data_IF_732124840316
#
_entry.id   IF_732124840316
#
_cell.length_a   1.000
_cell.length_b   1.000
_cell.length_c   1.000
_cell.angle_alpha   90.00
_cell.angle_beta   90.00
_cell.angle_gamma   90.00
#
_symmetry.space_group_name_H-M   'P 1'
#
loop_
_entity.id
_entity.type
_entity.pdbx_description
1 polymer ?
#
# COMPACT_ATOMS: atom_id res chain seq x y z
N UNK A 1 -32.63 -13.31 4.51
CA UNK A 1 -33.00 -13.51 3.53
C UNK A 1 -31.88 -12.73 2.04
N UNK A 2 -31.08 -13.24 1.67
CA UNK A 2 -30.20 -12.45 0.94
C UNK A 2 -30.82 -11.67 -0.49
N UNK A 3 -30.68 -10.32 -0.22
CA UNK A 3 -31.61 -10.09 -1.15
C UNK A 3 -30.83 -10.03 -3.06
N UNK A 4 -31.38 -10.48 -3.82
CA UNK A 4 -30.19 -10.59 -4.91
C UNK A 4 -30.13 -9.31 -5.71
N UNK A 5 -28.87 -9.17 -6.83
CA UNK A 5 -28.35 -7.88 -6.95
C UNK A 5 -29.44 -7.59 -8.48
N UNK A 6 -30.34 -8.20 -8.49
CA UNK A 6 -31.78 -8.37 -9.46
C UNK A 6 -32.65 -7.42 -8.80
N UNK A 7 -33.20 -7.96 -7.72
CA UNK A 7 -34.08 -7.69 -6.98
C UNK A 7 -33.76 -5.89 -6.55
N UNK A 8 -32.51 -5.78 -5.97
CA UNK A 8 -31.88 -4.68 -5.59
C UNK A 8 -31.99 -3.50 -6.92
N UNK A 9 -31.36 -3.99 -8.03
CA UNK A 9 -31.84 -3.32 -9.18
C UNK A 9 -33.16 -2.72 -9.61
N UNK A 10 -34.42 -4.06 -9.78
CA UNK A 10 -35.11 -3.36 -9.84
C UNK A 10 -35.89 -2.58 -8.86
N UNK A 11 -35.50 -2.42 -7.59
CA UNK A 11 -36.22 -1.72 -6.43
C UNK A 11 -35.83 -0.10 -6.95
N UNK A 12 -34.44 -0.26 -7.13
CA UNK A 12 -34.05 1.28 -7.63
C UNK A 12 -34.52 1.64 -9.01
N UNK A 13 -34.57 0.79 -9.86
CA UNK A 13 -35.13 1.51 -11.26
C UNK A 13 -36.45 1.79 -10.91
N UNK A 14 -37.22 0.83 -9.95
CA UNK A 14 -38.48 1.61 -9.98
C UNK A 14 -38.71 2.71 -9.28
N UNK A 15 -37.83 3.07 -8.48
CA UNK A 15 -37.66 4.15 -7.69
C UNK A 15 -37.24 5.68 -8.18
N UNK A 16 -36.13 5.25 -9.03
CA UNK A 16 -35.80 6.67 -9.86
C UNK A 16 -36.77 6.91 -11.62
N UNK A 17 -37.10 5.87 -12.03
CA UNK A 17 -37.96 5.60 -13.09
C UNK A 17 -39.14 4.97 -13.56
N UNK A 18 -39.53 5.72 -14.43
CA UNK A 18 -41.26 5.45 -14.54
C UNK A 18 -41.02 4.52 -15.69
N UNK A 19 -40.21 3.42 -15.70
CA UNK A 19 -40.13 2.61 -16.82
C UNK A 19 -41.36 1.11 -16.56
N UNK A 20 -41.72 0.78 -17.66
CA UNK A 20 -42.65 -0.25 -17.28
C UNK A 20 -42.03 -1.91 -16.72
N UNK A 21 -41.84 -2.32 -15.93
CA UNK A 21 -41.60 -3.96 -15.24
C UNK A 21 -40.79 -5.13 -16.35
N UNK A 22 -41.57 -5.40 -16.55
CA UNK A 22 -41.23 -5.96 -18.23
C UNK A 22 -39.72 -5.58 -18.85
N UNK A 23 -39.67 -4.19 -19.11
CA UNK A 23 -38.98 -3.56 -19.56
C UNK A 23 -37.24 -3.17 -19.09
N UNK A 24 -37.96 -2.77 -17.96
CA UNK A 24 -36.76 -2.71 -16.59
C UNK A 24 -36.18 -4.10 -16.41
N UNK A 25 -36.76 -5.36 -16.11
CA UNK A 25 -36.28 -6.23 -15.90
C UNK A 25 -35.68 -6.80 -16.91
N UNK A 26 -35.74 -7.01 -18.62
CA UNK A 26 -35.33 -7.18 -19.38
C UNK A 26 -34.25 -6.63 -19.87
N UNK A 27 -34.09 -5.11 -19.23
CA UNK A 27 -32.52 -4.22 -19.24
C UNK A 27 -31.54 -4.73 -18.08
N UNK A 28 -32.03 -5.48 -16.79
CA UNK A 28 -31.51 -5.98 -15.91
C UNK A 28 -30.34 -7.04 -16.42
N UNK A 29 -31.54 -8.11 -16.47
CA UNK A 29 -30.59 -9.70 -17.70
C UNK A 29 -29.65 -9.27 -18.67
N UNK A 30 -30.10 -8.55 -19.72
CA UNK A 30 -28.93 -8.04 -20.50
C UNK A 30 -27.91 -6.99 -20.04
N UNK A 31 -28.07 -6.56 -19.38
CA UNK A 31 -26.95 -5.55 -18.76
C UNK A 31 -25.59 -6.60 -18.01
N UNK A 32 -26.64 -7.37 -17.00
CA UNK A 32 -26.14 -8.31 -16.28
C UNK A 32 -25.19 -9.35 -16.83
N UNK A 33 -25.65 -9.89 -17.81
CA UNK A 33 -25.12 -11.13 -19.11
C UNK A 33 -24.31 -10.54 -19.84
N UNK A 34 -23.79 -8.87 -19.78
CA UNK A 34 -23.01 -8.41 -20.69
C UNK A 34 -22.00 -7.69 -20.03
N UNK A 35 -21.35 -8.05 -19.28
CA UNK A 35 -20.17 -7.16 -18.37
C UNK A 35 -21.12 -5.89 -17.81
N UNK A 36 -22.00 -5.48 -17.49
CA UNK A 36 -22.51 -4.95 -16.87
C UNK A 36 -22.73 -3.62 -17.66
N UNK A 37 -23.13 -3.66 -18.91
CA UNK A 37 -22.80 -2.69 -20.38
C UNK A 37 -24.15 -3.56 -21.46
N UNK A 38 -25.01 -2.57 -21.66
CA UNK A 38 -25.93 -2.92 -23.01
C UNK A 38 -25.25 -2.81 -24.08
N UNK A 39 -25.18 -4.05 -24.77
CA UNK A 39 -24.78 -4.06 -26.19
C UNK A 39 -25.07 -3.31 -27.23
N UNK A 40 -24.49 -2.68 -28.15
CA UNK A 40 -24.80 -1.65 -29.23
C UNK A 40 -26.14 -2.10 -29.87
N UNK A 41 -25.88 -3.77 -29.85
CA UNK A 41 -26.89 -4.28 -31.14
C UNK A 41 -28.37 -4.31 -30.07
N UNK A 42 -27.98 -4.46 -28.67
CA UNK A 42 -30.02 -4.93 -28.20
C UNK A 42 -30.08 -2.99 -27.74
N UNK A 43 -29.01 -1.93 -28.25
CA UNK A 43 -29.67 -0.55 -27.51
C UNK A 43 -31.04 -0.15 -28.42
N UNK A 44 -31.03 -0.53 -29.79
CA UNK A 44 -31.89 -0.30 -30.92
C UNK A 44 -33.53 -0.92 -30.16
N UNK A 45 -33.80 -2.15 -29.33
CA UNK A 45 -34.63 -2.63 -28.85
C UNK A 45 -35.06 -1.53 -27.88
N UNK A 46 -34.19 -0.79 -26.98
CA UNK A 46 -34.87 0.28 -25.99
C UNK A 46 -34.65 1.78 -26.46
N UNK A 47 -34.70 1.94 -27.61
CA UNK A 47 -34.65 3.40 -28.54
C UNK A 47 -35.58 4.55 -27.80
N UNK A 48 -36.55 4.14 -27.17
CA UNK A 48 -37.42 5.03 -26.00
C UNK A 48 -37.27 5.67 -25.45
N UNK A 49 -36.00 4.77 -25.28
CA UNK A 49 -35.28 5.55 -23.34
C UNK A 49 -34.03 6.21 -23.89
N UNK A 50 -33.73 7.32 -23.27
CA UNK A 50 -32.78 8.81 -23.90
C UNK A 50 -31.46 7.63 -23.23
N UNK A 51 -30.05 7.84 -23.81
CA UNK A 51 -29.35 7.38 -23.88
C UNK A 51 -28.75 7.36 -22.58
N UNK A 52 -28.83 8.55 -21.65
CA UNK A 52 -28.43 8.94 -20.63
C UNK A 52 -29.10 8.16 -18.89
N UNK A 53 -30.54 8.23 -19.70
CA UNK A 53 -31.37 7.04 -18.61
C UNK A 53 -30.87 5.33 -18.70
N UNK A 54 -30.06 4.71 -19.85
CA UNK A 54 -29.55 3.68 -20.08
C UNK A 54 -28.49 3.68 -19.59
N UNK A 55 -27.41 4.91 -19.50
CA UNK A 55 -26.59 4.63 -18.81
C UNK A 55 -26.52 4.61 -17.39
N UNK A 56 -27.28 5.83 -16.61
CA UNK A 56 -27.82 5.33 -15.23
C UNK A 56 -28.47 3.68 -15.20
N UNK A 57 -29.33 3.28 -15.90
CA UNK A 57 -29.64 1.95 -15.57
C UNK A 57 -28.96 0.97 -15.60
N UNK A 58 -27.72 1.35 -16.62
CA UNK A 58 -26.25 0.35 -16.27
C UNK A 58 -25.81 0.29 -14.93
N UNK A 59 -25.17 1.94 -14.46
CA UNK A 59 -24.83 2.20 -13.51
C UNK A 59 -25.66 1.59 -11.80
N UNK A 60 -26.86 1.57 -12.00
CA UNK A 60 -27.85 1.03 -11.14
C UNK A 60 -27.35 -0.59 -10.82
N UNK A 61 -27.58 -0.83 -11.87
CA UNK A 61 -27.36 -2.41 -12.32
C UNK A 61 -26.04 -2.82 -11.76
N UNK A 62 -25.10 -2.20 -11.70
CA UNK A 62 -23.58 -2.49 -11.64
C UNK A 62 -23.49 -2.50 -10.11
N UNK A 63 -24.28 -1.24 -9.49
CA UNK A 63 -24.08 -1.02 -7.82
C UNK A 63 -24.97 -2.12 -6.86
N UNK A 64 -26.01 -2.41 -7.87
CA UNK A 64 -26.74 -3.70 -7.57
C UNK A 64 -26.33 -4.86 -6.97
N UNK A 65 -25.44 -5.56 -8.12
CA UNK A 65 -24.98 -6.69 -8.08
C UNK A 65 -23.33 -6.67 -7.09
N UNK A 66 -22.72 -5.82 -7.25
CA UNK A 66 -21.62 -5.68 -6.17
C UNK A 66 -22.03 -5.35 -4.58
N UNK A 67 -23.25 -4.85 -4.19
CA UNK A 67 -23.65 -4.57 -3.35
C UNK A 67 -24.21 -6.01 -2.73
N UNK A 68 -24.68 -6.83 -3.31
CA UNK A 68 -25.44 -8.17 -3.37
C UNK A 68 -24.52 -9.57 -3.16
N UNK A 69 -22.67 -8.43 -3.35
CA UNK A 69 -21.77 -9.23 -3.21
C UNK A 69 -21.47 -10.74 -4.17
N UNK A 70 -22.31 -10.23 -5.22
CA UNK A 70 -22.33 -11.19 -6.60
C UNK A 70 -21.19 -10.93 -7.49
N UNK A 71 -20.81 -12.18 -8.24
CA UNK A 71 -19.54 -12.07 -9.06
C UNK A 71 -19.43 -11.35 -10.19
N UNK A 72 -19.47 -10.19 -10.37
CA UNK A 72 -19.21 -9.09 -11.58
C UNK A 72 -18.24 -8.77 -12.20
N UNK A 73 -17.48 -9.58 -11.69
CA UNK A 73 -16.18 -9.63 -12.42
C UNK A 73 -14.81 -8.74 -11.91
N UNK A 74 -13.80 -8.91 -12.04
CA UNK A 74 -12.47 -8.24 -11.27
C UNK A 74 -12.22 -6.93 -11.81
N UNK A 75 -12.16 -6.41 -12.82
CA UNK A 75 -12.25 -5.15 -13.42
C UNK A 75 -13.75 -3.99 -12.92
N UNK A 76 -14.57 -4.57 -13.13
CA UNK A 76 -15.51 -3.65 -12.49
C UNK A 76 -16.05 -3.38 -11.13
N UNK A 77 -15.52 -4.37 -10.27
CA UNK A 77 -14.87 -4.62 -9.11
C UNK A 77 -14.30 -3.25 -8.38
N UNK A 78 -13.04 -3.63 -8.99
CA UNK A 78 -11.76 -2.78 -9.00
C UNK A 78 -12.56 -1.38 -9.24
N UNK A 79 -12.50 -1.29 -10.33
CA UNK A 79 -13.24 0.39 -10.93
C UNK A 79 -14.00 0.77 -10.03
N UNK A 80 -14.80 0.21 -9.23
CA UNK A 80 -16.12 0.43 -8.38
C UNK A 80 -15.10 0.72 -7.07
N UNK A 81 -14.36 -0.36 -6.71
CA UNK A 81 -13.36 0.21 -5.28
C UNK A 81 -12.72 1.43 -5.35
N UNK A 82 -12.44 2.01 -6.76
CA UNK A 82 -11.62 2.86 -7.12
C UNK A 82 -12.78 4.24 -6.44
N UNK A 83 -13.46 4.53 -7.37
CA UNK A 83 -14.61 5.48 -7.38
C UNK A 83 -15.00 5.48 -5.95
N UNK A 84 -14.88 4.70 -5.17
CA UNK A 84 -15.62 4.46 -3.68
C UNK A 84 -14.27 5.35 -3.09
N UNK A 85 -13.44 4.84 -3.19
CA UNK A 85 -12.36 5.44 -2.46
C UNK A 85 -11.95 7.05 -3.14
N UNK A 86 -11.86 7.23 -4.33
CA UNK A 86 -11.81 8.55 -4.51
C UNK A 86 -13.15 9.70 -3.78
N UNK A 87 -14.17 9.00 -4.16
CA UNK A 87 -15.37 9.53 -3.53
C UNK A 87 -15.01 10.24 -1.91
N UNK A 88 -14.91 9.31 -1.38
CA UNK A 88 -14.32 8.89 0.14
C UNK A 88 -13.49 10.11 0.11
N UNK A 89 -12.36 10.19 -0.52
CA UNK A 89 -11.17 11.43 -0.34
C UNK A 89 -11.38 12.51 -0.33
N UNK A 90 -12.95 12.74 -1.54
CA UNK A 90 -13.39 14.27 -1.88
C UNK A 90 -14.31 14.51 -0.54
N UNK A 91 -14.82 13.70 0.00
CA UNK A 91 -15.49 13.75 1.81
C UNK A 91 -15.04 14.13 2.60
N UNK A 92 -13.77 13.59 2.57
CA UNK A 92 -12.40 14.08 3.63
C UNK A 92 -11.74 15.34 3.08
N UNK A 93 -12.03 16.23 2.47
CA UNK A 93 -12.12 17.39 1.69
C UNK A 93 -12.77 18.14 2.21
N UNK A 94 -13.89 17.94 2.03
CA UNK A 94 -15.14 18.44 2.60
C UNK A 94 -15.36 18.57 3.61
N UNK A 95 -14.75 17.89 4.22
CA UNK A 95 -15.28 17.46 5.93
C UNK A 95 -13.87 17.94 6.86
N UNK A 96 -12.93 18.90 6.22
CA UNK A 96 -11.71 19.11 6.85
C UNK A 96 -10.28 18.32 6.92
N UNK A 97 -10.64 16.92 7.22
CA UNK A 97 -10.09 15.90 7.48
C UNK A 97 -8.53 16.11 6.27
N UNK A 98 -9.02 16.12 5.34
CA UNK A 98 -7.62 16.72 4.58
C UNK A 98 -7.55 18.34 3.95
N UNK A 99 -6.29 18.40 4.24
CA UNK A 99 -6.47 20.27 4.45
C UNK A 99 -5.18 20.72 3.33
N UNK A 100 -5.31 21.78 2.84
CA UNK A 100 -4.37 22.32 1.94
C UNK A 100 -3.03 22.50 2.45
N UNK A 101 -1.85 22.49 1.70
CA UNK A 101 -0.59 22.84 1.93
C UNK A 101 -0.34 24.47 3.25
N UNK A 102 -1.31 25.35 2.52
CA UNK A 102 -1.19 26.79 3.12
C UNK A 102 -2.28 26.88 4.15
N UNK A 103 -3.24 25.88 4.88
CA UNK A 103 -3.37 25.98 6.10
C UNK A 103 -3.27 24.73 6.92
N UNK A 104 -2.40 23.72 6.30
CA UNK A 104 -1.14 22.63 7.40
C UNK A 104 -0.38 23.84 7.87
N UNK A 105 0.74 24.55 6.68
CA UNK A 105 1.54 25.52 7.19
C UNK A 105 0.85 26.22 8.36
N UNK A 106 -0.09 27.09 8.58
CA UNK A 106 -0.50 28.16 8.82
C UNK A 106 -1.04 27.27 10.60
N UNK A 107 -1.28 26.31 10.45
CA UNK A 107 -1.92 25.32 11.87
C UNK A 107 -0.39 24.62 12.55
N UNK A 108 0.37 24.39 11.77
CA UNK A 108 1.90 23.76 12.82
C UNK A 108 2.68 24.89 12.38
N UNK A 109 2.52 25.85 11.97
CA UNK A 109 3.14 27.45 12.53
C UNK A 109 4.71 27.08 11.62
N UNK A 110 4.86 26.64 10.51
CA UNK A 110 6.41 26.69 9.78
C UNK A 110 6.51 27.03 8.46
N UNK A 111 7.21 27.36 8.43
CA UNK A 111 8.23 27.81 6.70
C UNK A 111 8.32 26.71 5.49
N UNK A 112 7.97 27.25 4.32
CA UNK A 112 7.82 26.13 3.08
C UNK A 112 9.04 25.56 2.97
N UNK A 113 10.14 25.88 3.82
CA UNK A 113 11.58 24.76 3.32
C UNK A 113 11.68 24.18 4.73
N UNK A 114 11.09 24.71 5.92
CA UNK A 114 11.13 23.50 6.79
C UNK A 114 9.90 22.54 6.49
N UNK A 115 8.69 22.61 5.90
CA UNK A 115 7.73 21.93 5.43
C UNK A 115 8.24 20.35 4.49
N UNK A 116 9.23 21.24 3.43
CA UNK A 116 9.88 20.31 2.84
C UNK A 116 10.33 19.25 3.41
N UNK A 117 11.45 20.04 4.16
CA UNK A 117 12.19 19.01 5.35
C UNK A 117 11.46 17.62 6.22
N UNK A 118 10.30 18.70 6.43
CA UNK A 118 9.27 17.21 6.61
C UNK A 118 8.85 16.17 6.56
N UNK A 119 8.92 16.57 4.83
CA UNK A 119 7.99 15.88 3.87
C UNK A 119 9.40 14.73 3.57
N UNK A 120 10.68 14.98 3.55
CA UNK A 120 12.05 14.70 3.05
C UNK A 120 11.89 13.87 4.16
N UNK A 121 11.87 13.62 5.39
CA UNK A 121 12.83 12.70 6.49
C UNK A 121 11.20 12.23 6.84
N UNK A 122 10.33 11.72 6.07
CA UNK A 122 9.24 11.27 6.36
C UNK A 122 8.37 11.59 7.96
N UNK A 123 8.56 12.89 8.53
CA UNK A 123 7.85 13.41 9.58
C UNK A 123 6.32 13.39 9.20
N UNK A 124 5.97 14.14 8.19
CA UNK A 124 4.73 14.57 7.42
C UNK A 124 4.56 13.40 6.01
N UNK A 125 3.23 13.41 6.15
CA UNK A 125 3.20 12.88 4.23
C UNK A 125 1.76 13.63 3.73
N UNK A 126 1.55 13.42 2.62
CA UNK A 126 0.46 13.75 1.56
C UNK A 126 -0.77 12.76 1.45
N UNK A 127 -1.69 12.85 0.84
CA UNK A 127 -2.57 12.21 0.23
C UNK A 127 -2.75 12.94 -1.12
N UNK A 128 -2.48 11.87 -2.31
CA UNK A 128 -3.46 12.76 -3.53
C UNK A 128 -4.51 12.30 -3.78
N UNK A 129 -5.49 13.27 -4.41
CA UNK A 129 -7.02 13.65 -4.63
C UNK A 129 -6.91 14.33 -5.86
N UNK A 130 -7.43 13.62 -6.67
CA UNK A 130 -7.53 14.41 -8.25
C UNK A 130 -6.22 15.00 -8.98
N UNK A 131 -5.27 14.47 -8.53
CA UNK A 131 -3.61 14.88 -8.57
C UNK A 131 -3.21 16.42 -8.03
N UNK A 132 -4.24 16.36 -6.45
CA UNK A 132 -3.66 17.25 -5.89
C UNK A 132 -3.00 16.96 -4.55
N UNK A 133 -1.72 17.29 -4.09
CA UNK A 133 -1.97 16.99 -2.50
C UNK A 133 -2.03 17.65 -1.37
N UNK A 134 -2.92 17.18 -0.67
CA UNK A 134 -3.70 17.35 0.71
C UNK A 134 -2.63 16.86 2.26
N UNK A 135 -2.99 17.33 2.95
CA UNK A 135 -2.37 17.17 4.04
C UNK A 135 -3.49 16.10 5.39
N UNK A 136 -3.57 15.37 5.62
CA UNK A 136 -4.21 14.83 6.93
C UNK A 136 -4.21 16.02 8.20
N UNK A 137 -5.31 16.09 8.50
CA UNK A 137 -5.40 17.48 9.54
C UNK A 137 -4.81 17.10 10.52
N UNK A 138 -5.11 15.85 11.19
CA UNK A 138 -4.89 15.51 12.30
C UNK A 138 -3.21 15.54 12.51
N UNK A 139 -2.12 15.73 11.26
CA UNK A 139 -1.05 15.56 11.14
C UNK A 139 -0.81 17.35 12.21
N UNK A 140 -1.67 18.22 11.99
CA UNK A 140 -1.84 19.41 12.76
C UNK A 140 -2.80 19.74 13.77
N UNK A 141 -3.12 18.52 13.99
CA UNK A 141 -4.29 19.00 15.29
C UNK A 141 -3.58 19.66 16.85
N UNK A 142 -4.33 20.51 17.27
CA UNK A 142 -3.60 21.01 18.33
C UNK A 142 -3.85 20.04 19.28
N UNK A 143 -3.06 20.84 20.22
CA UNK A 143 -2.77 19.62 21.36
C UNK A 143 -2.26 18.44 21.88
N UNK A 144 -1.66 17.54 20.58
CA UNK A 144 -1.28 16.45 19.95
C UNK A 144 0.33 16.83 20.27
N UNK A 145 1.06 16.02 21.19
CA UNK A 145 3.00 16.19 20.59
C UNK A 145 2.99 15.53 19.38
N UNK A 146 3.29 16.62 18.66
CA UNK A 146 3.59 17.04 17.42
C UNK A 146 5.23 15.99 16.90
N UNK A 147 6.33 15.73 17.83
CA UNK A 147 7.15 15.70 18.00
C UNK A 147 7.14 13.93 18.00
N UNK A 148 6.59 13.26 18.98
CA UNK A 148 6.13 12.14 19.27
C UNK A 148 5.27 11.41 17.62
N UNK A 149 4.27 12.55 17.34
CA UNK A 149 3.80 11.84 15.86
C UNK A 149 4.33 12.13 14.91
N UNK A 150 5.55 13.29 14.89
CA UNK A 150 6.31 12.89 13.88
C UNK A 150 7.46 12.08 13.63
N UNK A 151 7.96 11.21 15.12
CA UNK A 151 8.26 10.09 15.36
C UNK A 151 7.63 8.58 15.08
N UNK A 152 6.78 8.65 14.63
CA UNK A 152 6.01 7.77 14.48
C UNK A 152 5.61 7.83 13.06
N UNK A 153 5.44 8.64 12.58
CA UNK A 153 5.39 8.69 11.13
C UNK A 153 6.94 8.19 10.41
N UNK A 154 7.78 8.66 10.80
CA UNK A 154 9.22 8.72 10.78
C UNK A 154 9.68 7.23 10.70
N UNK A 155 8.62 6.33 11.23
CA UNK A 155 9.06 4.68 11.44
C UNK A 155 7.60 4.12 10.42
N UNK A 156 6.65 4.92 10.01
CA UNK A 156 6.06 3.89 9.24
C UNK A 156 5.64 4.41 7.76
N UNK A 157 6.84 5.30 7.44
CA UNK A 157 7.19 5.34 6.15
C UNK A 157 7.57 4.47 5.03
N UNK A 158 7.96 2.85 5.34
CA UNK A 158 7.59 1.85 3.75
C UNK A 158 6.27 1.64 4.11
N UNK A 159 5.28 2.03 4.75
CA UNK A 159 3.70 2.07 4.37
C UNK A 159 3.25 2.79 3.03
N UNK A 160 2.58 2.75 2.37
CA UNK A 160 1.87 3.87 1.36
C UNK A 160 0.83 4.72 2.46
N UNK A 161 0.61 6.32 1.83
CA UNK A 161 -0.01 7.02 2.83
C UNK A 161 -0.97 6.67 3.02
N UNK A 162 -1.77 6.08 2.44
CA UNK A 162 -3.19 5.61 2.86
C UNK A 162 -3.10 4.78 4.05
N UNK A 163 -2.09 3.52 3.78
CA UNK A 163 -2.01 2.96 5.07
C UNK A 163 -1.20 3.35 6.57
N UNK A 164 -0.51 4.63 6.32
CA UNK A 164 -0.13 5.15 7.18
C UNK A 164 -0.95 5.98 7.93
N UNK A 165 -2.13 6.78 7.54
CA UNK A 165 -3.25 7.04 7.48
C UNK A 165 -4.21 6.39 8.29
N UNK A 166 -4.66 5.22 8.27
CA UNK A 166 -5.40 4.34 8.61
C UNK A 166 -4.65 3.51 9.81
N UNK A 167 -3.30 3.72 9.44
CA UNK A 167 -2.27 2.92 11.34
C UNK A 167 -2.76 4.06 12.36
N UNK A 168 -2.49 5.84 11.60
CA UNK A 168 -3.10 6.43 12.83
C UNK A 168 -3.71 6.68 13.40
N UNK A 169 -5.07 6.59 12.46
CA UNK A 169 -6.37 6.62 13.03
C UNK A 169 -7.24 5.41 13.72
N UNK A 170 -7.14 4.42 13.05
CA UNK A 170 -7.74 3.06 13.45
C UNK A 170 -7.22 2.36 15.04
N UNK A 171 -7.96 1.56 15.55
CA UNK A 171 -7.90 0.88 16.81
C UNK A 171 -7.86 -0.24 16.48
N UNK A 172 -5.77 -0.54 17.17
CA UNK A 172 -4.98 -1.77 17.00
C UNK A 172 -5.03 -2.70 18.24
N UNK A 173 -5.37 -3.98 17.68
CA UNK A 173 -5.61 -4.87 19.18
C UNK A 173 -4.35 -5.30 19.63
N UNK A 174 -3.02 -4.95 18.72
CA UNK A 174 -1.71 -4.80 19.70
C UNK A 174 -1.44 -3.37 20.78
N UNK A 175 -2.23 -2.49 20.55
CA UNK A 175 -2.25 -0.98 20.93
C UNK A 175 -3.42 -1.59 22.38
N UNK A 176 -3.84 -2.42 22.69
CA UNK A 176 -5.33 -2.82 23.67
C UNK A 176 -6.47 -1.84 23.20
N UNK A 177 -6.53 -2.08 21.86
CA UNK A 177 -8.11 -1.38 20.92
C UNK A 177 -7.88 0.23 21.60
N UNK A 178 -6.85 0.60 21.74
CA UNK A 178 -6.21 2.45 21.36
C UNK A 178 -5.66 2.60 20.03
N UNK A 179 -5.96 3.64 19.69
CA UNK A 179 -5.27 4.31 18.38
C UNK A 179 -3.97 4.72 18.74
N UNK A 180 -3.22 4.89 17.74
CA UNK A 180 -1.28 5.58 17.79
C UNK A 180 -1.75 6.89 18.67
N UNK A 181 -2.83 7.87 17.70
CA UNK A 181 -2.98 9.02 18.01
C UNK A 181 -3.64 8.89 20.25
N UNK A 182 -3.96 8.01 20.43
CA UNK A 182 -3.90 8.03 22.21
C UNK A 182 -3.25 7.58 23.02
N UNK A 183 -2.10 7.21 21.74
CA UNK A 183 -0.85 6.58 22.81
C UNK A 183 0.42 7.66 23.01
N UNK A 184 0.29 8.98 22.58
CA UNK A 184 1.02 9.74 21.98
C UNK A 184 1.65 10.18 23.78
N UNK A 185 0.53 10.48 24.77
CA UNK A 185 0.27 11.19 25.59
C UNK A 185 1.12 11.12 26.98
N UNK A 186 1.84 9.67 26.92
CA UNK A 186 2.85 9.43 27.65
C UNK A 186 3.73 8.36 28.03
N UNK A 187 5.15 8.43 28.66
CA UNK A 187 6.43 7.70 27.90
C UNK A 187 6.46 6.29 27.68
N UNK A 188 5.35 5.74 28.22
CA UNK A 188 4.97 4.28 28.38
C UNK A 188 4.28 3.97 27.49
N UNK A 189 3.31 4.94 26.90
CA UNK A 189 2.23 4.30 26.20
C UNK A 189 3.41 4.50 24.68
N UNK A 190 3.78 5.84 24.48
CA UNK A 190 4.95 5.84 23.14
C UNK A 190 5.74 4.86 22.92
N UNK A 191 6.32 4.56 24.30
CA UNK A 191 7.33 3.23 24.29
C UNK A 191 6.64 2.03 23.53
N UNK A 192 5.84 1.75 23.88
CA UNK A 192 4.86 0.50 23.41
C UNK A 192 4.44 0.78 21.89
N UNK A 193 4.23 2.13 21.58
CA UNK A 193 3.52 2.27 20.48
C UNK A 193 4.44 2.48 19.40
N UNK A 194 5.59 3.15 19.27
CA UNK A 194 6.68 2.53 18.54
C UNK A 194 7.38 1.57 18.57
N UNK A 195 7.31 0.43 19.36
CA UNK A 195 7.66 -1.19 18.95
C UNK A 195 6.19 -1.52 17.97
N UNK A 196 5.26 -1.52 18.18
CA UNK A 196 4.47 -1.73 17.27
C UNK A 196 4.33 -1.14 16.02
N UNK A 197 4.33 0.17 15.77
CA UNK A 197 5.01 0.79 14.66
C UNK A 197 5.69 0.14 13.79
N UNK A 198 7.35 -0.13 14.76
CA UNK A 198 8.25 -0.48 13.50
C UNK A 198 7.54 -2.08 13.38
N UNK A 199 7.12 -3.10 13.93
CA UNK A 199 6.82 -3.91 13.94
C UNK A 199 5.53 -4.26 12.56
N UNK A 200 4.51 -3.23 12.38
CA UNK A 200 3.92 -2.98 11.42
C UNK A 200 4.19 -2.66 10.34
N UNK A 201 5.54 -1.83 10.63
CA UNK A 201 6.07 -0.77 8.90
C UNK A 201 6.95 -2.24 8.45
N UNK A 202 7.48 -2.68 9.48
CA UNK A 202 8.42 -3.87 8.93
C UNK A 202 7.55 -5.00 7.77
N UNK A 203 5.88 -5.20 7.73
CA UNK A 203 4.98 -5.79 7.29
C UNK A 203 5.05 -5.37 5.32
N UNK A 204 5.82 -4.15 5.91
CA UNK A 204 4.95 -3.54 4.15
C UNK A 204 6.73 -3.60 3.20
N UNK A 205 7.81 -4.16 3.91
CA UNK A 205 8.97 -4.08 3.60
C UNK A 205 9.78 -5.62 3.56
N UNK A 206 9.73 -6.00 2.81
CA UNK A 206 10.62 -7.69 2.52
C UNK A 206 12.01 -7.28 1.96
N UNK A 207 12.78 -7.88 3.17
CA UNK A 207 14.39 -8.14 2.49
C UNK A 207 14.57 -9.43 1.53
N UNK A 208 15.05 -9.85 0.80
CA UNK A 208 15.52 -10.72 -0.06
C UNK A 208 17.15 -10.81 0.13
N UNK A 209 17.83 -11.96 0.66
CA UNK A 209 19.21 -12.14 0.46
C UNK A 209 19.47 -13.42 -0.29
N UNK A 210 20.04 -12.85 -1.23
CA UNK A 210 20.71 -14.50 -2.30
C UNK A 210 22.03 -14.20 -2.19
N UNK A 211 22.53 -16.02 -1.47
CA UNK A 211 23.68 -16.45 -2.00
C UNK A 211 24.23 -17.03 -2.85
N UNK A 212 25.14 -16.86 -3.48
CA UNK A 212 25.55 -17.51 -4.89
C UNK A 212 26.95 -17.74 -4.58
N UNK A 213 27.16 -18.88 -5.84
CA UNK A 213 28.76 -19.18 -5.25
C UNK A 213 30.15 -18.38 -5.55
N UNK A 214 30.82 -18.48 -4.94
CA UNK A 214 31.99 -17.20 -5.94
C UNK A 214 32.00 -15.94 -5.43
N UNK A 215 32.85 -15.29 -5.45
CA UNK A 215 33.01 -13.54 -5.87
C UNK A 215 32.22 -12.83 -7.07
N UNK A 216 31.05 -12.63 -6.80
CA UNK A 216 30.55 -11.67 -8.14
C UNK A 216 30.40 -10.24 -7.42
N UNK A 217 30.75 -9.65 -8.43
CA UNK A 217 30.48 -8.19 -8.33
C UNK A 217 28.98 -7.36 -8.89
N UNK A 218 27.97 -8.22 -9.22
CA UNK A 218 27.13 -8.06 -9.97
C UNK A 218 26.00 -9.15 -9.64
N UNK A 219 24.61 -9.12 -9.97
CA UNK A 219 23.95 -9.96 -9.34
C UNK A 219 24.17 -11.19 -10.72
N UNK A 220 24.73 -12.85 -9.99
CA UNK A 220 24.63 -13.44 -11.85
C UNK A 220 22.91 -13.59 -12.32
N UNK A 221 22.96 -13.15 -13.66
CA UNK A 221 21.45 -13.48 -14.25
C UNK A 221 21.40 -15.32 -15.19
N UNK A 222 22.47 -15.89 -15.06
CA UNK A 222 22.52 -17.40 -15.42
C UNK A 222 22.90 -18.50 -14.52
N UNK A 223 23.10 -18.06 -13.38
CA UNK A 223 23.26 -18.60 -11.93
C UNK A 223 22.31 -18.79 -11.04
N UNK A 224 21.73 -20.29 -10.60
CA UNK A 224 20.52 -19.71 -9.48
C UNK A 224 21.63 -19.58 -8.25
N UNK A 225 20.93 -18.70 -7.37
CA UNK A 225 21.06 -18.78 -6.24
C UNK A 225 21.18 -20.18 -5.04
N UNK A 226 22.58 -20.31 -4.43
CA UNK A 226 22.89 -21.37 -3.76
C UNK A 226 21.57 -21.34 -2.37
N UNK A 227 21.41 -20.10 -2.37
CA UNK A 227 20.45 -19.92 -1.36
C UNK A 227 19.62 -18.72 -0.82
N UNK A 228 18.43 -18.54 -0.73
CA UNK A 228 17.59 -17.26 -1.09
C UNK A 228 16.86 -17.06 0.60
N UNK A 229 17.14 -15.97 0.82
CA UNK A 229 16.27 -15.97 2.65
C UNK A 229 14.99 -14.82 2.47
N UNK A 230 14.20 -14.93 2.55
CA UNK A 230 13.48 -13.61 2.45
C UNK A 230 12.59 -13.84 3.86
N UNK A 231 12.34 -12.42 4.08
CA UNK A 231 11.53 -12.10 5.48
C UNK A 231 11.22 -10.74 5.44
N UNK A 232 9.79 -10.35 6.13
CA UNK A 232 9.48 -8.77 6.51
C UNK A 232 10.57 -8.08 7.69
N UNK A 233 11.42 -6.99 7.02
CA UNK A 233 12.34 -6.28 8.13
C UNK A 233 11.95 -4.92 7.68
N UNK A 234 11.93 -4.14 8.48
CA UNK A 234 12.39 -2.79 8.49
C UNK A 234 13.40 -2.07 7.47
N UNK A 235 13.17 -1.49 6.34
CA UNK A 235 14.24 -1.16 5.87
C UNK A 235 14.93 0.02 5.91
N UNK A 236 14.79 0.94 7.03
CA UNK A 236 15.80 1.25 7.82
C UNK A 236 16.72 0.72 8.42
N UNK A 237 16.84 -0.06 9.15
CA UNK A 237 17.95 -0.95 9.25
C UNK A 237 18.86 -0.83 8.53
N UNK A 238 20.24 -1.39 8.78
CA UNK A 238 21.49 -1.16 8.17
C UNK A 238 21.38 -2.07 7.15
N UNK A 239 22.05 -2.27 6.28
CA UNK A 239 22.03 -3.89 5.25
C UNK A 239 22.33 -4.52 5.26
N UNK A 240 23.52 -4.79 6.56
CA UNK A 240 23.92 -5.90 7.33
C UNK A 240 23.18 -6.59 8.45
N UNK A 241 22.10 -5.69 9.26
CA UNK A 241 21.57 -6.06 10.11
C UNK A 241 20.02 -6.67 9.31
N UNK A 242 19.54 -6.04 7.84
CA UNK A 242 18.52 -6.51 7.39
C UNK A 242 18.91 -7.96 7.16
N UNK A 243 20.23 -8.52 6.36
CA UNK A 243 20.64 -9.12 5.56
C UNK A 243 20.82 -10.21 6.91
N UNK A 244 21.59 -10.35 7.98
CA UNK A 244 21.50 -10.95 9.31
C UNK A 244 20.10 -11.47 9.55
N UNK A 245 19.43 -10.43 9.55
CA UNK A 245 18.12 -11.05 10.50
C UNK A 245 17.62 -11.93 9.22
N UNK A 246 17.55 -11.53 7.93
CA UNK A 246 17.16 -12.33 6.94
C UNK A 246 16.79 -14.10 7.19
N UNK A 247 18.62 -14.06 6.94
CA UNK A 247 19.20 -15.25 7.23
C UNK A 247 18.89 -16.14 8.83
N UNK A 248 18.95 -15.82 10.03
CA UNK A 248 18.26 -16.37 10.91
C UNK A 248 16.67 -16.34 11.16
N UNK A 249 15.87 -15.20 10.67
CA UNK A 249 14.54 -15.83 11.31
C UNK A 249 13.89 -17.01 10.49
N UNK A 250 14.34 -17.45 10.14
CA UNK A 250 14.01 -19.12 8.74
C UNK A 250 12.62 -18.87 8.47
N UNK A 251 12.59 -17.01 7.94
CA UNK A 251 11.42 -17.23 7.43
C UNK A 251 10.94 -17.82 5.84
N UNK A 252 11.01 -17.67 4.77
CA UNK A 252 11.17 -17.91 3.28
C UNK A 252 12.49 -18.67 2.91
N UNK A 253 12.72 -19.66 2.90
CA UNK A 253 14.28 -20.20 2.57
C UNK A 253 13.93 -20.98 0.95
N UNK A 254 15.32 -21.10 0.38
CA UNK A 254 15.18 -21.62 -0.68
C UNK A 254 16.24 -21.96 -1.31
N UNK A 255 17.08 -22.83 -2.18
CA UNK A 255 16.34 -24.40 -1.58
C UNK A 255 16.16 -25.04 -0.47
N UNK A 256 15.57 -26.37 0.42
CA UNK A 256 15.84 -26.17 1.17
C UNK A 256 16.66 -27.53 1.38
N UNK A 257 17.84 -27.28 2.50
CA UNK A 257 18.86 -27.82 2.20
C UNK A 257 19.42 -29.37 1.88
N UNK A 258 20.12 -30.30 2.25
CA UNK A 258 21.36 -30.07 2.57
C UNK A 258 21.99 -28.79 1.69
N UNK A 259 22.89 -27.38 1.78
CA UNK A 259 23.55 -26.60 1.44
C UNK A 259 24.96 -27.17 0.89
N UNK A 260 25.49 -26.91 -0.39
CA UNK A 260 27.02 -27.55 -0.57
C UNK A 260 27.79 -26.55 0.36
N UNK A 261 29.15 -26.70 0.82
CA UNK A 261 29.96 -26.40 1.30
C UNK A 261 30.66 -25.69 0.93
N UNK A 262 30.62 -24.43 0.86
CA UNK A 262 31.13 -23.57 -0.11
C UNK A 262 32.31 -22.58 0.70
N UNK A 263 33.75 -22.26 0.37
CA UNK A 263 34.37 -21.25 1.03
C UNK A 263 33.90 -20.03 0.86
N UNK A 264 34.29 -19.52 -0.55
CA UNK A 264 33.72 -18.24 -0.73
C UNK A 264 32.17 -18.16 -1.49
N UNK A 265 31.64 -17.12 -1.19
CA UNK A 265 30.04 -16.95 -1.84
C UNK A 265 29.90 -14.92 -1.65
N UNK A 266 28.75 -14.82 -2.16
CA UNK A 266 28.44 -13.43 -2.40
C UNK A 266 26.98 -13.17 -1.95
N UNK A 267 26.84 -12.59 -1.50
CA UNK A 267 25.49 -11.79 -1.05
C UNK A 267 24.98 -10.45 -1.47
N UNK A 268 23.67 -11.20 -2.21
CA UNK A 268 22.78 -9.62 -2.61
C UNK A 268 22.04 -9.55 -2.16
N UNK A 269 21.68 -8.28 -1.33
CA UNK A 269 20.49 -7.89 -0.31
C UNK A 269 19.56 -6.84 -1.09
N UNK A 270 17.99 -7.15 -1.25
CA UNK A 270 17.42 -6.52 -2.27
C UNK A 270 16.01 -6.55 -1.06
N UNK A 271 15.32 -5.22 -1.28
CA UNK A 271 14.21 -4.37 -0.48
C UNK A 271 13.26 -5.00 -1.80
N UNK A 272 12.33 -5.65 -1.46
CA UNK A 272 11.10 -6.07 -1.91
C UNK A 272 10.04 -5.38 -1.59
N UNK A 273 9.16 -4.27 -2.00
CA UNK A 273 8.13 -3.81 -1.45
C UNK A 273 6.82 -4.65 -1.94
N UNK A 274 5.73 -4.97 -1.12
CA UNK A 274 4.34 -5.58 -0.68
C UNK A 274 3.52 -5.50 -2.54
N UNK A 275 4.02 -4.53 -3.10
CA UNK A 275 2.95 -4.16 -4.13
C UNK A 275 3.52 -3.53 -5.77
N UNK A 276 5.59 -3.75 -5.65
CA UNK A 276 6.20 -3.85 -7.04
C UNK A 276 7.02 -4.54 -7.03
N UNK A 277 7.21 -4.36 -8.11
CA UNK A 277 8.63 -5.85 -8.70
C UNK A 277 9.97 -4.57 -8.40
N UNK A 278 10.87 -5.10 -7.35
CA UNK A 278 11.64 -5.00 -7.10
C UNK A 278 12.56 -3.22 -7.23
N UNK A 279 12.70 -2.62 -6.24
CA UNK A 279 14.05 -1.74 -6.32
C UNK A 279 15.24 -1.85 -5.92
N UNK A 280 15.91 -2.47 -6.17
CA UNK A 280 16.93 -3.00 -6.52
C UNK A 280 18.26 -1.90 -5.82
N UNK A 281 18.31 -1.74 -4.55
CA UNK A 281 19.46 -1.55 -3.92
C UNK A 281 20.47 -1.95 -3.41
N UNK A 282 21.58 -1.84 -4.10
CA UNK A 282 22.77 -3.24 -4.35
C UNK A 282 24.17 -2.87 -2.88
N UNK A 283 24.41 -3.57 -2.35
CA UNK A 283 25.61 -3.58 -1.57
C UNK A 283 26.47 -5.16 -1.53
N UNK A 284 27.73 -4.87 -1.90
CA UNK A 284 29.17 -5.93 -1.41
C UNK A 284 29.01 -5.94 0.06
N UNK A 285 28.82 -7.63 0.63
CA UNK A 285 29.78 -7.86 1.66
C UNK A 285 30.51 -9.04 0.97
N UNK A 286 31.98 -9.32 1.53
CA UNK A 286 32.87 -10.31 1.33
C UNK A 286 33.25 -10.44 2.79
N UNK A 287 32.91 -12.23 3.32
CA UNK A 287 33.05 -12.98 4.02
C UNK A 287 33.75 -13.89 4.00
N UNK A 288 35.30 -13.38 4.37
CA UNK A 288 36.12 -14.83 4.62
C UNK A 288 36.55 -15.34 5.91
N UNK A 289 36.17 -16.84 6.00
CA UNK A 289 36.40 -17.57 6.91
C UNK A 289 37.35 -17.06 7.52
N UNK A 290 37.96 -16.99 9.01
CA UNK A 290 38.67 -16.76 9.93
C UNK A 290 38.51 -18.09 10.93
N UNK A 291 39.54 -19.11 11.41
CA UNK A 291 39.18 -19.91 12.01
C UNK A 291 38.40 -19.55 13.68
N UNK A 292 37.20 -20.71 13.82
CA UNK A 292 36.04 -20.30 14.61
C UNK A 292 35.19 -18.21 14.25
N UNK A 293 35.76 -17.41 14.08
CA UNK A 293 35.06 -16.36 13.50
C UNK A 293 35.05 -15.56 12.19
N UNK A 294 34.19 -15.50 11.95
CA UNK A 294 33.70 -14.33 10.57
C UNK A 294 34.26 -13.12 10.87
N UNK A 295 35.23 -12.68 9.62
CA UNK A 295 35.73 -11.29 9.62
C UNK A 295 35.64 -10.77 8.45
N UNK A 296 35.00 -9.52 8.21
CA UNK A 296 34.29 -8.70 6.86
C UNK A 296 34.90 -7.58 6.90
N UNK A 297 35.46 -7.68 5.38
CA UNK A 297 35.80 -5.84 5.35
C UNK A 297 35.04 -5.50 4.30
N UNK A 298 35.31 -4.24 3.99
CA UNK A 298 34.35 -3.04 2.88
C UNK A 298 34.66 -3.18 2.12
N UNK A 299 34.57 -3.01 0.86
CA UNK A 299 34.87 -2.47 -0.12
C UNK A 299 33.89 -1.65 -1.69
N UNK A 300 34.51 -0.26 -1.51
CA UNK A 300 33.51 0.58 -2.00
C UNK A 300 33.72 0.61 -3.58
N UNK A 301 32.49 0.12 -4.01
CA UNK A 301 32.62 0.56 -5.40
C UNK A 301 31.77 2.20 -6.15
N UNK A 302 32.65 2.79 -6.21
CA UNK A 302 31.93 4.20 -6.61
C UNK A 302 31.73 3.65 -8.30
N UNK A 303 29.88 4.73 -8.93
CA UNK A 303 29.65 4.29 -10.01
C UNK A 303 30.39 5.63 -10.57
N UNK A 304 31.16 5.62 -11.75
CA UNK A 304 31.08 6.20 -12.90
C UNK A 304 29.96 6.45 -13.48
N UNK A 305 29.76 7.66 -13.33
CA UNK A 305 28.58 8.40 -14.21
C UNK A 305 28.80 8.66 -15.84
N UNK A 306 28.81 7.58 -16.77
CA UNK A 306 28.94 7.49 -18.39
C UNK A 306 27.71 8.19 -18.72
N UNK A 307 28.00 10.29 -19.10
CA UNK A 307 27.78 10.89 -20.20
C UNK A 307 28.39 10.11 -21.22
N UNK A 308 26.95 10.16 -22.07
CA UNK A 308 27.20 9.93 -23.64
C UNK A 308 26.02 10.18 -24.11
#
# INVERSE_FOLDING_TARGET
MSTSGWDIALRRIDSEFDVPQFVASSLVRKIAANKFRLAPADRSKFQKLPDEVIARIEQIVREAYLEAGEDVGGEVLREHLWQQALTARREMIASGELISEADFRQRIGVTPRRLIKLLTDGSVFTLEVDNVEYYPALLAEPGIDHNRLQAVCRIIVPAPPDSRLDFLTSRRGSLGDRSPLQMLSNDSDFKSLQQAAAAWAAEWSRTAVKMYEGLHDTEPMDVDPLYTAIAEIDPRKSLWERASEALHVHGYQWPLGPYPDVRKFSLFVERCERRSKSDTKRRRFGIEPLDDLFSLSSVWGTRTAGYR
#
